data_IF_213166056642
#
_entry.id   IF_213166056642
#
_cell.length_a   1.000
_cell.length_b   1.000
_cell.length_c   1.000
_cell.angle_alpha   90.00
_cell.angle_beta   90.00
_cell.angle_gamma   90.00
#
_symmetry.space_group_name_H-M   'P 1'
#
loop_
_entity.id
_entity.type
_entity.pdbx_description
1 polymer ?
#
# COMPACT_ATOMS: atom_id res chain seq x y z
N UNK A 1 8.04 9.26 -2.16
CA UNK A 1 8.36 9.90 -1.25
C UNK A 1 8.71 11.78 -2.17
N UNK A 2 8.00 12.82 -1.59
CA UNK A 2 8.49 14.23 -1.99
C UNK A 2 8.48 14.94 -0.80
N UNK A 3 9.51 15.65 -0.75
CA UNK A 3 10.06 16.72 0.39
C UNK A 3 9.45 18.27 0.05
N UNK A 4 8.89 19.25 0.21
CA UNK A 4 8.08 20.14 -0.26
C UNK A 4 8.23 21.22 0.95
N UNK A 5 8.45 22.21 0.54
CA UNK A 5 8.91 23.60 1.23
C UNK A 5 7.61 24.04 0.61
N UNK A 6 6.82 25.02 1.78
CA UNK A 6 5.89 25.69 1.40
C UNK A 6 6.07 27.37 1.44
N UNK A 7 6.39 28.11 0.69
CA UNK A 7 6.71 29.40 1.29
C UNK A 7 6.26 30.13 0.22
N UNK A 8 5.49 31.57 0.55
CA UNK A 8 4.73 33.10 -0.34
C UNK A 8 4.03 32.16 -1.51
N UNK A 9 3.13 31.30 -1.14
CA UNK A 9 2.28 30.27 -2.15
C UNK A 9 2.81 29.63 -2.84
N UNK A 10 4.08 29.25 -2.93
CA UNK A 10 4.82 28.60 -4.00
C UNK A 10 5.29 27.61 -3.40
N UNK A 11 4.90 26.41 -3.89
CA UNK A 11 5.35 24.95 -3.77
C UNK A 11 6.70 25.16 -4.12
N UNK A 12 8.11 24.30 -3.25
CA UNK A 12 9.26 24.39 -4.19
C UNK A 12 9.43 22.87 -3.37
N UNK A 13 10.05 21.99 -4.22
CA UNK A 13 10.41 20.17 -4.97
C UNK A 13 11.63 20.61 -4.07
N UNK A 14 11.98 19.87 -2.45
CA UNK A 14 13.16 19.99 -1.91
C UNK A 14 14.16 18.68 -2.56
N UNK A 15 13.59 17.89 -2.24
CA UNK A 15 13.90 16.51 -2.78
C UNK A 15 12.90 15.47 -3.18
N UNK A 16 13.11 14.22 -4.29
CA UNK A 16 12.12 13.20 -4.34
C UNK A 16 12.78 12.01 -3.92
N UNK A 17 12.55 10.65 -4.04
CA UNK A 17 12.84 9.65 -3.63
C UNK A 17 11.85 8.54 -3.63
N UNK A 18 12.24 7.37 -4.33
CA UNK A 18 11.25 6.57 -3.89
C UNK A 18 11.86 4.35 -4.62
N UNK A 19 11.21 3.51 -4.11
CA UNK A 19 11.60 2.40 -4.43
C UNK A 19 9.83 2.27 -5.72
N UNK A 20 10.12 2.56 -6.84
CA UNK A 20 9.93 2.08 -8.12
C UNK A 20 9.25 0.60 -8.29
N UNK A 21 10.21 -0.22 -7.80
CA UNK A 21 9.35 -1.80 -7.71
C UNK A 21 8.59 -1.89 -6.14
N UNK A 22 7.84 -0.93 -5.51
CA UNK A 22 7.25 -0.98 -4.28
C UNK A 22 5.66 -0.80 -4.21
N UNK A 23 5.01 -1.98 -4.49
CA UNK A 23 3.46 -1.02 -4.44
C UNK A 23 2.50 -2.46 -3.97
N UNK A 24 1.02 -1.83 -3.85
CA UNK A 24 -0.14 -2.53 -4.03
C UNK A 24 0.51 -4.24 -3.92
N UNK A 25 0.93 -4.28 -5.25
CA UNK A 25 0.05 -5.61 -6.20
C UNK A 25 1.95 -6.84 -5.05
N UNK A 26 2.74 -5.63 -4.65
CA UNK A 26 3.68 -6.44 -4.41
C UNK A 26 2.81 -7.23 -2.72
N UNK A 27 2.11 -6.26 -1.47
CA UNK A 27 1.51 -6.63 -1.01
C UNK A 27 0.53 -7.61 -0.92
N UNK A 28 0.07 -8.08 -2.34
CA UNK A 28 -0.86 -8.87 -2.74
C UNK A 28 -0.19 -9.92 -2.97
N UNK A 29 1.01 -10.06 -3.49
CA UNK A 29 2.00 -10.74 -3.46
C UNK A 29 2.52 -11.90 -2.31
N UNK A 30 2.62 -11.20 -1.29
CA UNK A 30 2.79 -12.04 0.00
C UNK A 30 1.69 -12.59 0.62
N UNK A 31 0.35 -12.44 0.28
CA UNK A 31 -0.58 -13.18 0.64
C UNK A 31 -1.21 -14.39 -0.63
N UNK A 32 -1.07 -13.91 -1.62
CA UNK A 32 -1.14 -14.91 -2.78
C UNK A 32 -0.05 -16.31 -2.49
N UNK A 33 1.45 -15.34 -2.59
CA UNK A 33 1.91 -16.84 -2.26
C UNK A 33 1.59 -17.58 -1.11
N UNK A 34 1.56 -17.23 0.41
CA UNK A 34 1.26 -17.76 1.35
C UNK A 34 -0.29 -18.67 1.30
N UNK A 35 -1.02 -18.06 0.89
CA UNK A 35 -2.18 -19.14 0.14
C UNK A 35 -2.20 -20.49 -0.49
N UNK A 36 -0.86 -19.93 -1.79
CA UNK A 36 -0.88 -21.38 -2.42
C UNK A 36 0.28 -22.18 -1.78
N UNK A 37 0.86 -21.81 -0.88
CA UNK A 37 2.11 -22.48 0.26
C UNK A 37 1.31 -23.11 0.59
N UNK A 38 -0.13 -22.53 1.51
CA UNK A 38 -0.88 -23.12 2.74
C UNK A 38 -1.72 -24.19 1.74
N UNK A 39 -2.27 -24.07 0.85
CA UNK A 39 -2.74 -25.26 -0.33
C UNK A 39 -2.08 -25.96 -0.69
N UNK A 40 -0.41 -26.34 -0.94
CA UNK A 40 0.06 -26.81 -1.43
C UNK A 40 0.31 -27.95 -0.13
N UNK A 41 0.64 -27.80 0.75
CA UNK A 41 0.47 -28.34 2.11
C UNK A 41 -0.81 -29.07 2.57
N UNK A 42 -2.25 -28.83 2.54
CA UNK A 42 -3.36 -29.17 2.70
C UNK A 42 -3.36 -30.19 1.14
N UNK A 43 -3.20 -30.08 -0.06
CA UNK A 43 -3.38 -31.05 -0.96
C UNK A 43 -2.57 -31.43 -2.02
N UNK A 44 -1.27 -30.83 -1.37
CA UNK A 44 -0.46 -31.41 -2.27
C UNK A 44 -0.41 -30.73 -3.81
N UNK A 45 -0.79 -29.65 -4.34
CA UNK A 45 -1.03 -29.31 -5.35
C UNK A 45 -0.30 -27.27 -4.96
N UNK A 46 0.07 -27.27 -6.20
CA UNK A 46 0.67 -25.88 -6.63
C UNK A 46 -0.41 -25.31 -7.44
N UNK A 47 -1.09 -23.93 -6.83
CA UNK A 47 -2.10 -23.75 -7.58
C UNK A 47 -1.70 -22.37 -8.65
N UNK A 48 0.01 -22.22 -8.32
CA UNK A 48 0.79 -21.13 -9.26
C UNK A 48 0.89 -22.27 -10.51
N UNK A 49 0.68 -23.02 -10.83
CA UNK A 49 0.48 -23.93 -12.08
C UNK A 49 -0.53 -23.52 -12.70
N UNK A 50 -1.50 -23.43 -12.15
CA UNK A 50 -2.78 -22.84 -13.14
C UNK A 50 -3.47 -21.72 -13.07
N UNK A 51 -3.38 -20.74 -14.12
CA UNK A 51 -3.38 -19.10 -14.69
C UNK A 51 -4.77 -18.91 -13.93
N UNK A 52 -5.90 -20.10 -13.72
CA UNK A 52 -6.81 -19.36 -13.70
C UNK A 52 -7.48 -19.37 -12.15
N UNK A 53 -6.90 -20.48 -11.58
CA UNK A 53 -6.33 -20.42 -10.04
C UNK A 53 -5.63 -19.47 -9.67
N UNK A 54 -4.14 -19.15 -10.15
CA UNK A 54 -3.85 -17.82 -9.60
C UNK A 54 -4.73 -16.64 -10.11
N UNK A 55 -5.02 -16.46 -11.37
CA UNK A 55 -5.90 -15.03 -10.85
C UNK A 55 -7.19 -14.80 -9.83
N UNK A 56 -7.59 -15.97 -9.36
CA UNK A 56 -8.40 -15.85 -8.33
C UNK A 56 -7.84 -15.65 -7.38
N UNK A 57 -6.56 -16.65 -6.97
CA UNK A 57 -5.75 -15.93 -5.28
C UNK A 57 -5.38 -14.54 -5.58
N UNK A 58 -5.54 -14.03 -6.99
CA UNK A 58 -4.46 -12.53 -6.95
C UNK A 58 -5.92 -11.72 -6.58
N UNK A 59 -6.78 -11.64 -7.15
CA UNK A 59 -7.91 -10.98 -6.67
C UNK A 59 -8.16 -10.81 -5.21
N UNK A 60 -8.76 -12.60 -4.49
CA UNK A 60 -8.46 -12.40 -3.21
C UNK A 60 -7.54 -11.90 -2.52
N UNK A 61 -6.75 -12.24 -2.74
CA UNK A 61 -5.23 -11.61 -2.08
C UNK A 61 -5.18 -9.76 -1.54
N UNK A 62 -6.08 -9.11 -2.84
CA UNK A 62 -6.48 -7.77 -3.24
C UNK A 62 -7.45 -7.68 -2.50
N UNK A 63 -8.49 -7.99 -2.19
CA UNK A 63 -9.59 -7.88 -1.29
C UNK A 63 -9.08 -7.90 -0.17
N UNK A 64 -8.09 -9.13 -0.10
CA UNK A 64 -8.19 -9.27 1.18
C UNK A 64 -7.47 -8.47 2.47
N UNK A 65 -6.35 -8.11 1.44
CA UNK A 65 -5.60 -7.30 1.81
C UNK A 65 -6.59 -5.35 2.03
N UNK A 66 -7.29 -5.04 1.31
CA UNK A 66 -8.34 -4.21 1.44
C UNK A 66 -9.30 -4.29 2.97
N UNK A 67 -9.60 -5.25 2.83
CA UNK A 67 -10.50 -5.74 4.32
C UNK A 67 -9.39 -5.63 5.65
N UNK A 68 -8.35 -6.08 5.54
CA UNK A 68 -7.66 -6.00 6.94
C UNK A 68 -7.38 -4.53 7.25
N UNK A 69 -7.21 -3.56 6.02
CA UNK A 69 -7.04 -2.02 6.59
C UNK A 69 -7.85 -1.35 7.68
N UNK A 70 -9.45 -2.13 7.70
CA UNK A 70 -10.20 -1.81 8.90
C UNK A 70 -10.48 -2.95 9.30
N UNK A 71 -10.38 -3.89 8.88
CA UNK A 71 -10.61 -5.41 10.44
C UNK A 71 -9.39 -6.01 10.87
N UNK A 72 -9.95 -6.96 12.21
CA UNK A 72 -8.91 -7.36 12.84
C UNK A 72 -8.39 -8.99 11.83
N UNK A 73 -9.46 -9.55 10.89
CA UNK A 73 -9.59 -10.93 10.32
C UNK A 73 -10.16 -10.44 9.45
N UNK A 74 -9.82 -11.61 8.30
CA UNK A 74 -10.99 -11.70 6.96
C UNK A 74 -10.88 -13.32 7.16
N UNK A 75 -11.77 -13.54 5.93
CA UNK A 75 -11.85 -14.93 5.45
C UNK A 75 -11.77 -15.28 3.93
N UNK A 76 -11.08 -15.69 3.10
CA UNK A 76 -10.91 -16.33 2.08
C UNK A 76 -11.15 -17.13 1.34
N UNK A 77 -12.23 -17.14 0.71
CA UNK A 77 -13.10 -17.97 0.24
C UNK A 77 -13.40 -18.61 -1.29
N UNK A 78 -12.75 -19.09 -1.73
CA UNK A 78 -12.45 -19.78 -2.98
C UNK A 78 -13.11 -20.81 -3.22
N UNK A 79 -14.54 -20.91 -3.67
CA UNK A 79 -15.05 -22.37 -4.13
C UNK A 79 -14.69 -22.86 -5.18
N UNK A 80 -14.38 -24.39 -5.46
CA UNK A 80 -14.20 -24.74 -6.96
C UNK A 80 -12.27 -23.90 -7.37
N UNK A 81 -11.45 -24.14 -6.46
CA UNK A 81 -10.53 -23.40 -6.94
C UNK A 81 -9.44 -24.09 -7.93
N UNK A 82 -9.67 -25.26 -7.87
CA UNK A 82 -9.15 -26.18 -9.01
C UNK A 82 -10.02 -27.53 -8.70
N UNK A 83 -9.51 -28.43 -9.61
CA UNK A 83 -9.93 -29.84 -9.82
C UNK A 83 -8.77 -30.88 -9.78
N UNK A 84 -9.00 -32.25 -9.22
CA UNK A 84 -7.67 -33.14 -9.05
C UNK A 84 -8.98 -34.32 -9.69
N UNK A 85 -8.50 -35.10 -10.52
CA UNK A 85 -8.97 -36.47 -11.36
C UNK A 85 -10.76 -36.25 -11.40
N UNK A 86 -11.59 -35.07 -11.36
CA UNK A 86 -12.93 -34.77 -11.63
C UNK A 86 -13.09 -34.05 -10.06
N UNK A 87 -12.40 -34.22 -9.24
CA UNK A 87 -12.82 -33.81 -7.79
C UNK A 87 -13.03 -32.44 -7.50
N UNK A 88 -13.61 -31.21 -7.28
CA UNK A 88 -13.32 -29.78 -6.89
C UNK A 88 -12.48 -29.90 -5.52
N UNK A 89 -11.65 -28.98 -5.87
CA UNK A 89 -10.74 -28.59 -4.05
C UNK A 89 -11.28 -27.12 -4.06
N UNK A 90 -11.34 -26.90 -2.54
CA UNK A 90 -11.76 -25.56 -2.33
C UNK A 90 -10.29 -25.21 -1.51
N UNK A 91 -10.44 -23.63 -1.67
CA UNK A 91 -9.57 -22.87 -0.82
C UNK A 91 -10.64 -22.50 0.64
N UNK A 92 -10.23 -22.67 1.42
CA UNK A 92 -10.32 -21.98 2.73
C UNK A 92 -9.63 -20.98 3.95
N UNK A 93 -9.43 -20.41 4.06
CA UNK A 93 -8.15 -19.50 5.09
C UNK A 93 -8.75 -18.60 5.51
N UNK A 94 -8.37 -18.04 6.99
CA UNK A 94 -8.40 -17.01 7.63
C UNK A 94 -7.37 -16.69 7.78
N UNK A 95 -7.10 -15.21 7.53
CA UNK A 95 -6.36 -14.59 7.33
C UNK A 95 -6.10 -13.46 8.61
N UNK A 96 -5.21 -12.89 9.42
CA UNK A 96 -5.33 -12.13 10.58
C UNK A 96 -4.79 -10.96 10.05
N UNK A 97 -4.59 -9.86 10.42
CA UNK A 97 -4.05 -8.47 10.57
C UNK A 97 -2.15 -8.61 10.67
N UNK A 98 -2.52 -8.89 11.97
CA UNK A 98 -0.89 -9.38 11.96
C UNK A 98 0.11 -10.51 11.25
N UNK A 99 -0.41 -11.81 11.13
CA UNK A 99 -0.34 -12.84 10.36
C UNK A 99 0.27 -12.04 8.89
N UNK A 100 -0.45 -11.08 8.36
CA UNK A 100 -0.62 -10.22 7.06
C UNK A 100 1.16 -9.58 7.17
N UNK A 101 0.76 -8.67 8.05
CA UNK A 101 1.90 -8.04 8.87
C UNK A 101 3.32 -8.28 9.02
N UNK A 102 2.82 -9.78 9.57
CA UNK A 102 4.38 -10.84 9.38
C UNK A 102 4.94 -10.88 8.40
N UNK A 103 3.91 -11.27 7.17
CA UNK A 103 4.48 -11.72 6.04
C UNK A 103 4.98 -10.54 5.22
N UNK A 104 4.47 -9.73 4.85
CA UNK A 104 4.67 -8.37 4.82
C UNK A 104 5.88 -7.55 5.37
N UNK A 105 6.26 -8.21 6.56
CA UNK A 105 7.60 -7.35 6.97
C UNK A 105 8.67 -6.52 6.25
N UNK A 106 9.32 -7.38 5.44
CA UNK A 106 10.49 -6.86 4.56
C UNK A 106 9.74 -5.49 3.77
N UNK A 107 8.81 -5.72 3.05
CA UNK A 107 8.06 -4.51 2.57
C UNK A 107 8.16 -3.45 3.35
N UNK A 108 7.47 -3.49 4.85
CA UNK A 108 7.32 -2.41 5.45
C UNK A 108 8.59 -1.60 5.71
N UNK A 109 9.63 -2.09 5.87
CA UNK A 109 10.95 -1.87 5.89
C UNK A 109 11.20 -1.35 4.82
N UNK A 110 11.30 -1.70 3.20
CA UNK A 110 11.36 -1.11 2.50
C UNK A 110 10.85 0.45 2.39
N UNK A 111 9.71 0.52 2.88
CA UNK A 111 9.34 1.50 2.93
C UNK A 111 9.84 2.89 3.44
N UNK A 112 10.76 3.18 4.57
CA UNK A 112 11.08 3.78 5.15
C UNK A 112 12.65 4.25 4.70
N UNK A 113 13.43 3.18 3.82
CA UNK A 113 14.38 3.62 2.91
C UNK A 113 14.71 5.33 2.02
N UNK A 114 13.45 5.13 1.46
CA UNK A 114 13.18 6.28 0.81
C UNK A 114 13.10 7.14 1.44
N UNK A 115 12.29 7.40 2.65
CA UNK A 115 11.86 8.20 3.52
C UNK A 115 13.39 9.40 4.13
N UNK A 116 14.51 8.08 4.16
CA UNK A 116 15.87 8.36 5.34
C UNK A 116 16.54 9.28 3.89
N UNK A 117 16.62 8.79 2.66
CA UNK A 117 16.97 9.28 1.45
C UNK A 117 16.73 10.65 1.28
N UNK A 118 15.56 11.12 0.94
CA UNK A 118 14.54 11.97 0.62
C UNK A 118 14.92 13.58 1.86
N UNK A 119 14.89 12.56 3.06
CA UNK A 119 15.17 13.82 3.98
C UNK A 119 16.61 14.09 4.08
N UNK A 120 17.93 13.09 3.82
CA UNK A 120 19.32 12.89 3.27
C UNK A 120 19.17 14.14 2.29
N UNK A 121 18.62 13.85 1.42
CA UNK A 121 18.54 14.91 -0.37
C UNK A 121 18.34 16.20 -0.09
N UNK A 122 17.32 16.34 0.45
CA UNK A 122 16.60 17.43 1.17
C UNK A 122 17.56 18.20 2.29
N UNK A 123 18.79 17.61 3.20
CA UNK A 123 19.47 18.41 3.98
C UNK A 123 18.81 18.70 5.34
N UNK A 124 17.71 17.75 5.47
CA UNK A 124 16.41 18.16 6.82
C UNK A 124 16.40 16.93 7.62
N UNK A 125 16.35 16.93 8.57
CA UNK A 125 15.85 15.80 9.51
C UNK A 125 14.12 16.15 10.30
N UNK A 126 13.79 15.08 10.69
CA UNK A 126 12.29 14.71 10.57
C UNK A 126 11.88 15.60 11.81
N UNK A 127 12.73 16.10 12.75
CA UNK A 127 12.03 17.53 13.32
C UNK A 127 11.85 18.60 12.72
N UNK A 128 12.49 18.82 11.36
CA UNK A 128 12.43 19.79 10.67
C UNK A 128 11.16 20.01 9.83
N UNK A 129 10.36 18.72 9.50
CA UNK A 129 9.40 18.26 8.84
C UNK A 129 7.77 18.80 9.59
N UNK A 130 7.43 20.02 8.89
CA UNK A 130 6.13 20.27 10.00
C UNK A 130 5.30 19.12 9.77
N UNK A 131 4.46 18.52 8.99
CA UNK A 131 3.56 17.88 8.03
C UNK A 131 4.14 16.93 7.42
N UNK A 132 3.44 15.77 7.54
CA UNK A 132 3.73 14.76 6.42
C UNK A 132 1.81 14.12 6.31
N UNK A 133 1.82 13.89 5.10
CA UNK A 133 1.03 13.45 4.13
C UNK A 133 0.66 12.36 3.10
N UNK A 134 -0.44 11.34 3.53
CA UNK A 134 0.06 10.27 3.56
C UNK A 134 -1.22 10.00 1.74
N UNK A 135 -0.32 9.80 1.00
CA UNK A 135 -1.53 9.57 -0.44
C UNK A 135 -0.58 8.58 -1.12
N UNK A 136 -2.00 7.92 -1.59
CA UNK A 136 -1.78 6.69 -2.63
C UNK A 136 -2.74 5.19 -1.62
N UNK A 137 -3.73 4.56 -2.32
CA UNK A 137 -4.64 3.63 -1.64
C UNK A 137 -3.60 2.53 -0.45
N UNK A 138 -2.21 2.20 -0.71
CA UNK A 138 -1.12 1.35 0.43
C UNK A 138 -1.16 2.53 1.83
N UNK A 139 -1.41 3.18 1.52
CA UNK A 139 -1.11 4.35 3.09
C UNK A 139 -2.57 3.76 3.60
N UNK A 140 -2.89 3.37 3.45
CA UNK A 140 -4.29 2.76 3.56
C UNK A 140 -3.93 1.66 4.90
N UNK A 141 -2.86 0.74 4.79
CA UNK A 141 -2.69 -0.21 5.42
C UNK A 141 -2.15 0.42 6.72
N UNK A 142 -2.39 0.02 7.76
CA UNK A 142 -1.75 0.58 9.47
C UNK A 142 -1.06 0.11 9.68
N UNK A 143 -0.21 -0.73 9.46
CA UNK A 143 1.44 -0.55 9.77
C UNK A 143 1.91 -0.06 8.88
N UNK A 144 1.28 0.60 7.59
CA UNK A 144 2.42 1.76 7.14
C UNK A 144 2.18 3.14 7.86
N UNK A 145 0.79 3.41 8.09
CA UNK A 145 0.16 4.39 8.97
C UNK A 145 1.51 4.58 10.14
N UNK A 146 1.48 3.53 11.21
CA UNK A 146 2.54 3.36 12.18
C UNK A 146 3.58 3.65 12.47
N UNK A 147 4.35 2.65 11.11
CA UNK A 147 5.81 3.41 10.58
C UNK A 147 5.87 4.17 10.30
N UNK A 148 4.87 5.51 9.46
CA UNK A 148 5.58 6.69 9.33
C UNK A 148 5.15 7.66 10.68
N UNK A 149 4.72 6.96 11.28
CA UNK A 149 4.15 7.64 12.47
C UNK A 149 5.41 8.02 13.36
N UNK A 150 5.92 6.60 13.58
CA UNK A 150 7.06 6.25 14.33
C UNK A 150 8.75 6.71 13.74
N UNK A 151 8.51 7.11 12.65
CA UNK A 151 9.80 7.39 12.09
C UNK A 151 9.61 8.75 12.08
N UNK A 152 8.45 9.85 11.87
CA UNK A 152 8.55 10.69 11.93
C UNK A 152 8.05 12.12 13.45
N UNK A 153 8.22 10.94 14.41
CA UNK A 153 7.23 11.02 15.60
C UNK A 153 6.32 11.91 15.57
N UNK A 154 5.58 11.86 14.75
CA UNK A 154 4.40 12.55 14.48
C UNK A 154 3.58 12.21 13.65
N UNK A 155 2.10 12.53 14.01
CA UNK A 155 1.06 11.76 13.03
C UNK A 155 0.66 11.97 11.58
N UNK A 156 0.51 11.46 10.97
CA UNK A 156 0.01 11.79 9.63
C UNK A 156 -1.14 12.51 8.96
N UNK A 157 -1.30 13.47 8.71
CA UNK A 157 -2.23 14.07 8.25
C UNK A 157 -3.07 13.40 7.40
N UNK A 158 -4.38 13.13 7.98
CA UNK A 158 -5.49 12.38 6.99
C UNK A 158 -6.69 13.34 6.71
N UNK A 159 -6.65 14.45 6.32
CA UNK A 159 -7.64 14.70 6.05
C UNK A 159 -7.77 14.86 4.28
N UNK A 160 -6.95 14.85 3.67
CA UNK A 160 -7.15 14.72 2.40
C UNK A 160 -7.21 12.60 1.86
N UNK A 161 -8.21 12.62 1.32
CA UNK A 161 -8.19 11.02 0.92
C UNK A 161 -7.29 10.60 0.11
N UNK A 162 -6.58 10.05 0.77
CA UNK A 162 -5.29 9.42 -0.35
C UNK A 162 -5.34 8.86 -1.57
N UNK A 163 -6.62 8.12 -1.96
CA UNK A 163 -6.74 7.75 -3.33
C UNK A 163 -7.21 8.93 -4.25
N UNK A 164 -7.54 10.32 -3.50
CA UNK A 164 -8.41 11.14 -4.69
C UNK A 164 -7.31 12.15 -4.39
N UNK A 165 -6.16 12.56 -3.81
CA UNK A 165 -5.61 13.56 -3.88
C UNK A 165 -4.63 13.46 -4.71
N UNK A 166 -4.25 12.98 -5.83
CA UNK A 166 -3.18 13.45 -6.78
C UNK A 166 -4.11 13.97 -7.87
N UNK A 167 -5.41 13.17 -8.12
CA UNK A 167 -6.74 14.21 -9.18
C UNK A 167 -7.80 14.86 -8.80
N UNK A 168 -7.26 15.46 -7.79
CA UNK A 168 -7.79 16.49 -7.19
C UNK A 168 -7.00 17.64 -7.32
N UNK A 169 -5.65 17.71 -6.91
CA UNK A 169 -4.50 18.03 -7.08
C UNK A 169 -4.14 18.96 -8.22
N UNK A 170 -4.07 17.83 -9.74
CA UNK A 170 -4.41 18.10 -10.84
C UNK A 170 -5.29 18.80 -11.23
N UNK A 171 -6.65 18.22 -10.98
CA UNK A 171 -7.90 19.24 -11.20
C UNK A 171 -7.51 20.73 -10.17
N UNK A 172 -7.05 21.13 -9.60
CA UNK A 172 -6.89 22.52 -8.51
C UNK A 172 -5.64 22.94 -9.28
N UNK A 173 -4.78 22.60 -9.73
CA UNK A 173 -3.00 22.91 -10.84
C UNK A 173 -4.22 23.54 -11.84
N UNK A 174 -5.17 22.46 -13.02
CA UNK A 174 -5.22 22.50 -14.01
C UNK A 174 -6.40 24.24 -13.72
N UNK A 175 -6.94 24.21 -12.91
CA UNK A 175 -7.86 25.43 -12.52
C UNK A 175 -6.79 26.77 -12.39
N UNK A 176 -5.98 26.77 -12.03
CA UNK A 176 -5.14 27.55 -11.67
C UNK A 176 -4.76 28.37 -12.85
N UNK A 177 -3.70 27.08 -13.85
CA UNK A 177 -3.54 27.65 -15.00
C UNK A 177 -4.34 27.76 -15.65
N UNK A 178 -5.64 27.75 -16.06
CA UNK A 178 -6.53 28.29 -16.59
C UNK A 178 -7.09 29.77 -16.54
N UNK A 179 -7.10 30.10 -14.67
CA UNK A 179 -7.57 31.56 -14.86
C UNK A 179 -8.71 31.43 -13.84
N UNK A 180 -9.47 30.41 -14.26
CA UNK A 180 -10.39 30.10 -13.22
C UNK A 180 -10.65 29.91 -11.76
N UNK A 181 -9.52 29.63 -11.08
CA UNK A 181 -9.24 29.87 -9.84
C UNK A 181 -8.13 30.84 -9.40
N UNK A 182 -7.72 31.75 -8.67
CA UNK A 182 -6.66 32.69 -9.08
C UNK A 182 -6.16 32.78 -7.35
N UNK A 183 -6.89 32.26 -6.64
CA UNK A 183 -6.49 32.75 -4.84
C UNK A 183 -6.48 31.11 -4.34
N UNK A 184 -5.61 29.91 -4.56
CA UNK A 184 -5.18 28.80 -4.21
C UNK A 184 -4.05 28.89 -2.99
N UNK A 185 -3.46 29.66 -3.00
CA UNK A 185 -3.26 29.58 -1.31
C UNK A 185 -3.14 30.62 -0.19
#
# INVERSE_FOLDING_TARGET
ISVLELGDGVFEVKSTNGDTHLGGDDFDKVVMDWLADEFKKDEAIDLRKDPMALQRLKEASEKAKVELSSSSETEINLPYITAVDGVPKHLVKKLTRAKFEALADKLFERCLKPCEAALKDAGLNTSQIDEVILVGGSTRIPKVQEIVEKFFGKKPNKSVNPDEAVAIGAAVQGAVLTGEVKDVL
#
